data_IF_633649999919
#
_entry.id   IF_633649999919
#
_cell.length_a   1.000
_cell.length_b   1.000
_cell.length_c   1.000
_cell.angle_alpha   90.00
_cell.angle_beta   90.00
_cell.angle_gamma   90.00
#
_symmetry.space_group_name_H-M   'P 1'
#
loop_
_entity.id
_entity.type
_entity.pdbx_description
1 polymer ?
#
# COMPACT_ATOMS: atom_id res chain seq x y z
N UNK A 1 -3.27 -10.20 -18.46
CA UNK A 1 -2.75 -10.29 -16.72
C UNK A 1 -3.24 -9.09 -16.37
N UNK A 2 -4.05 -9.57 -15.67
CA UNK A 2 -4.74 -8.55 -14.25
C UNK A 2 -3.95 -8.21 -13.45
N UNK A 3 -4.17 -6.88 -12.80
CA UNK A 3 -3.71 -6.69 -11.04
C UNK A 3 -4.32 -7.57 -10.13
N UNK A 4 -5.54 -7.99 -10.06
CA UNK A 4 -6.44 -8.96 -9.57
C UNK A 4 -5.42 -9.91 -9.58
N UNK A 5 -5.41 -10.98 -10.89
CA UNK A 5 -4.41 -12.38 -10.60
C UNK A 5 -3.54 -12.01 -10.18
N UNK A 6 -2.91 -11.37 -9.90
CA UNK A 6 -1.23 -11.03 -9.26
C UNK A 6 -1.60 -11.83 -7.56
N UNK A 7 -2.67 -11.50 -7.46
CA UNK A 7 -3.21 -12.10 -5.66
C UNK A 7 -3.75 -13.52 -5.76
N UNK A 8 -3.99 -13.91 -7.06
CA UNK A 8 -4.70 -15.88 -6.96
C UNK A 8 -3.43 -16.38 -7.39
N UNK A 9 -1.94 -15.67 -7.61
CA UNK A 9 -0.90 -17.37 -7.48
C UNK A 9 -0.54 -17.93 -6.94
N UNK A 10 0.50 -18.69 -6.53
CA UNK A 10 0.65 -19.93 -5.69
C UNK A 10 1.48 -19.11 -5.04
N UNK A 11 2.99 -18.46 -5.28
CA UNK A 11 3.81 -17.45 -4.71
C UNK A 11 2.88 -15.62 -3.92
N UNK A 12 2.65 -15.95 -3.29
CA UNK A 12 1.93 -14.25 -2.84
C UNK A 12 2.57 -13.29 -3.71
N UNK A 13 1.90 -12.50 -3.77
CA UNK A 13 2.51 -11.23 -4.59
C UNK A 13 3.01 -10.20 -3.49
N UNK A 14 4.33 -10.02 -3.48
CA UNK A 14 5.20 -8.87 -2.83
C UNK A 14 5.19 -7.83 -3.58
N UNK A 15 3.95 -7.36 -2.81
CA UNK A 15 4.20 -5.43 -3.28
C UNK A 15 4.65 -4.50 -2.50
N UNK A 16 6.00 -4.23 -2.96
CA UNK A 16 7.13 -3.29 -2.43
C UNK A 16 6.18 -1.68 -2.27
N UNK A 17 6.66 -0.43 -1.43
CA UNK A 17 5.76 0.63 -1.56
C UNK A 17 6.71 1.55 -1.67
N UNK A 18 6.01 2.44 -2.99
CA UNK A 18 6.83 3.53 -3.52
C UNK A 18 5.85 4.97 -2.60
N UNK A 19 6.84 6.32 -2.97
CA UNK A 19 6.16 7.39 -2.10
C UNK A 19 6.43 8.70 -3.66
N UNK A 20 7.11 8.19 -4.16
CA UNK A 20 7.29 9.60 -5.39
C UNK A 20 7.65 8.51 -6.58
N UNK A 21 7.76 9.12 -7.67
CA UNK A 21 8.65 8.64 -9.39
C UNK A 21 9.73 8.10 -8.91
N UNK A 22 10.88 8.45 -8.41
CA UNK A 22 12.11 7.93 -8.52
C UNK A 22 12.19 6.90 -7.46
N UNK A 23 11.50 6.43 -6.50
CA UNK A 23 11.19 5.04 -6.06
C UNK A 23 10.34 4.06 -7.15
N UNK A 24 9.19 4.41 -7.23
CA UNK A 24 8.85 3.83 -8.08
C UNK A 24 9.20 2.74 -9.13
N UNK A 25 9.99 3.62 -10.19
CA UNK A 25 11.19 3.32 -10.72
C UNK A 25 12.24 2.83 -10.20
N UNK A 26 12.97 2.67 -9.21
CA UNK A 26 13.50 2.11 -9.04
C UNK A 26 12.96 0.43 -8.68
N UNK A 27 12.32 0.50 -8.04
CA UNK A 27 11.67 -0.59 -7.58
C UNK A 27 10.81 -1.71 -8.96
N UNK A 28 10.65 -0.95 -10.32
CA UNK A 28 10.24 -1.26 -11.15
C UNK A 28 11.47 -1.70 -11.98
N UNK A 29 12.96 -1.82 -11.87
CA UNK A 29 14.12 -1.69 -12.47
C UNK A 29 14.60 -3.35 -11.64
N UNK A 30 14.24 -3.66 -10.07
CA UNK A 30 14.39 -4.39 -9.46
C UNK A 30 13.47 -5.40 -9.96
N UNK A 31 12.78 -5.49 -10.81
CA UNK A 31 11.48 -5.98 -12.15
C UNK A 31 10.34 -6.47 -11.06
N UNK A 32 9.74 -5.72 -10.37
CA UNK A 32 8.55 -6.05 -9.52
C UNK A 32 7.46 -5.12 -10.77
N UNK A 33 6.58 -5.87 -11.10
CA UNK A 33 5.29 -5.58 -11.70
C UNK A 33 4.56 -4.86 -11.51
N UNK A 34 4.27 -5.17 -9.94
CA UNK A 34 3.50 -3.62 -9.32
C UNK A 34 4.04 -3.12 -8.31
N UNK A 35 3.48 -1.74 -7.71
CA UNK A 35 4.00 -0.64 -6.73
C UNK A 35 2.59 -0.56 -6.26
N UNK A 36 2.89 -0.55 -4.62
CA UNK A 36 1.96 0.21 -3.87
C UNK A 36 2.64 1.60 -3.54
N UNK A 37 1.66 2.49 -2.72
CA UNK A 37 1.71 3.33 -2.42
C UNK A 37 2.02 3.31 -1.11
N UNK A 38 2.94 4.32 0.09
CA UNK A 38 2.28 4.39 1.45
C UNK A 38 1.75 6.10 1.68
N UNK A 39 1.06 6.24 2.57
CA UNK A 39 0.41 7.05 3.27
C UNK A 39 1.61 8.45 4.08
N UNK A 40 1.92 7.43 4.75
CA UNK A 40 3.22 7.71 5.56
C UNK A 40 4.49 8.64 4.60
N UNK A 41 4.86 7.86 3.63
CA UNK A 41 5.85 8.27 2.88
C UNK A 41 5.73 9.29 1.76
N UNK A 42 3.98 9.77 1.75
CA UNK A 42 4.04 10.74 1.06
C UNK A 42 3.94 11.93 1.72
N UNK A 43 3.15 11.72 2.81
CA UNK A 43 2.97 12.62 4.21
C UNK A 43 4.29 13.63 4.74
N UNK A 44 5.29 12.34 4.79
CA UNK A 44 6.68 12.86 5.57
C UNK A 44 7.70 13.04 4.71
N UNK A 45 7.26 13.53 3.16
CA UNK A 45 8.03 13.92 2.31
C UNK A 45 7.56 15.86 2.08
N UNK A 46 6.31 15.83 2.71
CA UNK A 46 5.47 16.84 2.67
C UNK A 46 5.79 17.55 4.18
N UNK A 47 6.25 17.10 4.59
CA UNK A 47 6.83 17.58 6.22
C UNK A 47 5.46 17.88 7.03
N UNK A 48 4.39 16.31 7.03
CA UNK A 48 3.12 16.48 7.95
C UNK A 48 3.50 15.08 8.10
N UNK A 49 2.86 14.98 9.15
CA UNK A 49 2.94 13.87 9.93
C UNK A 49 1.68 12.67 9.17
N UNK A 50 1.93 11.03 9.00
CA UNK A 50 0.67 10.46 8.99
C UNK A 50 -0.61 10.46 9.21
N UNK A 51 -1.64 10.05 8.74
CA UNK A 51 -2.63 10.50 9.20
C UNK A 51 -3.85 11.31 8.73
N UNK A 52 -4.94 12.01 9.27
CA UNK A 52 -5.73 13.47 9.14
C UNK A 52 -5.93 13.81 7.90
N UNK A 53 -5.84 13.23 7.04
CA UNK A 53 -6.27 13.44 5.10
C UNK A 53 -5.24 14.00 5.05
N UNK A 54 -4.10 14.54 5.14
CA UNK A 54 -3.21 15.46 4.67
C UNK A 54 -2.44 15.23 3.59
N UNK A 55 -2.74 13.76 2.94
CA UNK A 55 -2.16 13.49 1.40
C UNK A 55 -3.24 13.36 0.62
N UNK A 56 -4.36 13.92 0.58
CA UNK A 56 -5.54 13.66 -0.41
C UNK A 56 -5.42 13.95 -1.56
N UNK A 57 -4.16 15.53 -2.15
CA UNK A 57 -3.77 16.38 -3.09
C UNK A 57 -3.06 15.88 -3.66
N UNK A 58 -1.74 15.33 -2.74
CA UNK A 58 -0.54 14.71 -2.93
C UNK A 58 -0.86 13.82 -3.89
N UNK A 59 -1.91 12.56 -3.33
CA UNK A 59 -2.13 11.08 -3.65
C UNK A 59 -2.67 11.08 -4.90
N UNK A 60 -3.61 12.33 -5.46
CA UNK A 60 -3.69 12.70 -6.76
C UNK A 60 -2.62 12.74 -7.30
N UNK A 61 -1.81 14.31 -7.48
CA UNK A 61 -0.84 13.63 -8.17
C UNK A 61 0.50 13.23 -7.92
N UNK A 62 0.25 12.04 -7.54
CA UNK A 62 1.02 10.88 -7.45
C UNK A 62 0.53 9.91 -7.95
N UNK A 63 -0.81 9.73 -7.53
CA UNK A 63 -1.02 8.51 -8.69
C UNK A 63 -0.90 9.25 -10.58
N UNK A 64 -1.48 10.72 -10.53
CA UNK A 64 -1.24 10.64 -12.27
C UNK A 64 -0.01 10.72 -12.35
N UNK A 65 1.06 11.16 -11.49
CA UNK A 65 2.41 10.65 -11.75
C UNK A 65 2.76 9.07 -12.26
N UNK A 66 2.29 8.01 -11.98
CA UNK A 66 2.72 6.67 -11.81
C UNK A 66 2.14 6.16 -13.13
N UNK A 67 1.18 7.04 -13.31
CA UNK A 67 -0.23 6.18 -14.84
C UNK A 67 1.15 6.00 -15.83
N UNK A 68 1.61 6.46 -16.36
CA UNK A 68 2.84 6.51 -17.64
C UNK A 68 3.31 5.10 -17.75
N UNK A 69 3.80 4.30 -16.21
CA UNK A 69 4.82 3.71 -16.16
C UNK A 69 3.86 2.44 -16.08
N UNK A 70 4.48 1.28 -16.94
CA UNK A 70 4.38 0.00 -17.35
C UNK A 70 4.05 -0.92 -15.93
N UNK A 71 3.14 -0.82 -15.34
CA UNK A 71 3.28 -1.46 -14.10
C UNK A 71 2.19 -1.18 -13.44
N UNK A 72 1.05 -2.05 -12.31
CA UNK A 72 0.30 -2.01 -11.64
C UNK A 72 0.61 -0.64 -10.83
N UNK A 73 -0.48 -0.14 -9.98
CA UNK A 73 -0.47 0.93 -8.89
C UNK A 73 -1.56 0.46 -8.12
N UNK A 74 -1.01 0.07 -6.93
CA UNK A 74 -1.68 0.14 -5.27
C UNK A 74 -1.72 1.26 -4.85
N UNK A 75 -2.94 2.51 -4.87
CA UNK A 75 -2.85 3.41 -3.99
C UNK A 75 -2.99 3.55 -2.79
N UNK A 76 -2.58 4.02 -1.62
CA UNK A 76 -3.25 4.05 -0.67
C UNK A 76 -3.63 5.82 -0.06
N UNK A 77 -4.94 5.34 0.57
CA UNK A 77 -5.35 5.87 0.40
C UNK A 77 -6.21 6.54 2.03
N UNK A 78 -5.59 6.34 2.70
CA UNK A 78 -5.72 6.66 4.46
C UNK A 78 -7.66 5.77 3.94
N UNK A 79 -8.57 7.06 5.29
CA UNK A 79 -9.57 6.34 5.35
C UNK A 79 -10.22 6.75 4.00
N UNK A 80 -9.77 7.59 3.16
CA UNK A 80 -10.76 7.43 1.85
C UNK A 80 -11.27 8.97 1.60
N UNK A 81 -10.75 9.65 2.80
CA UNK A 81 -10.41 11.73 2.67
C UNK A 81 -11.84 12.03 2.72
N UNK A 82 -12.86 11.01 3.39
CA UNK A 82 -14.20 11.84 3.86
C UNK A 82 -14.61 10.69 4.69
N UNK A 83 -16.06 11.17 5.42
CA UNK A 83 -16.61 10.35 6.17
C UNK A 83 -18.00 9.75 4.73
N UNK A 84 -18.68 10.92 3.93
CA UNK A 84 -19.56 10.33 3.42
C UNK A 84 -19.22 9.39 1.70
N UNK A 85 -19.32 8.21 1.95
CA UNK A 85 -19.31 6.96 1.08
C UNK A 85 -18.88 7.47 -0.58
N UNK A 86 -20.25 8.53 -0.73
CA UNK A 86 -20.39 8.94 -2.03
C UNK A 86 -19.24 9.92 -2.33
N UNK A 87 -18.21 10.81 -1.76
CA UNK A 87 -17.35 11.41 -1.41
C UNK A 87 -16.06 10.59 -1.65
N UNK A 88 -15.91 9.48 -0.87
CA UNK A 88 -14.94 8.37 -1.19
C UNK A 88 -14.76 7.96 -2.34
N UNK A 89 -15.70 7.68 -3.15
CA UNK A 89 -16.13 7.11 -4.12
C UNK A 89 -15.65 8.05 -5.69
N UNK A 90 -15.92 9.18 -5.64
CA UNK A 90 -15.64 10.06 -6.50
C UNK A 90 -14.17 10.48 -5.79
N UNK A 91 -13.74 10.48 -5.14
CA UNK A 91 -12.26 10.57 -5.16
C UNK A 91 -11.18 9.53 -5.80
N UNK A 92 -11.70 8.13 -5.46
CA UNK A 92 -11.23 7.11 -5.93
C UNK A 92 -11.32 7.16 -7.46
N UNK A 93 -12.73 7.27 -8.03
CA UNK A 93 -12.91 7.53 -9.17
C UNK A 93 -12.06 8.84 -10.29
N UNK A 94 -11.52 9.09 -9.18
CA UNK A 94 -10.25 10.67 -9.81
C UNK A 94 -8.72 9.52 -10.21
N UNK A 95 -8.34 8.28 -9.14
CA UNK A 95 -7.52 7.81 -9.06
C UNK A 95 -7.27 6.93 -10.40
N UNK A 96 -6.02 7.31 -11.21
CA UNK A 96 -5.77 6.05 -12.19
C UNK A 96 -5.38 5.19 -11.43
N UNK A 97 -5.37 4.66 -11.06
CA UNK A 97 -4.69 2.73 -10.22
C UNK A 97 -5.60 1.68 -10.76
N UNK A 98 -4.68 0.99 -10.57
CA UNK A 98 -5.22 -0.96 -10.11
C UNK A 98 -5.87 -1.37 -8.91
N UNK A 99 -5.57 -0.39 -7.81
CA UNK A 99 -5.76 -0.74 -6.91
C UNK A 99 -5.93 0.08 -5.63
N UNK A 100 -6.96 -0.06 -4.67
CA UNK A 100 -6.37 0.95 -3.30
C UNK A 100 -6.01 0.12 -2.22
N UNK A 101 -5.65 0.40 -1.14
CA UNK A 101 -6.04 0.51 0.03
C UNK A 101 -6.52 1.49 0.60
N UNK A 102 -7.87 0.84 1.78
CA UNK A 102 -8.55 1.92 2.53
C UNK A 102 -8.58 1.23 3.65
N UNK A 103 -8.29 2.32 5.16
CA UNK A 103 -8.08 1.70 6.26
C UNK A 103 -9.41 2.11 6.80
N UNK A 104 -10.14 1.00 8.14
CA UNK A 104 -11.02 1.44 8.61
C UNK A 104 -10.83 2.07 10.45
N UNK A 105 -10.02 2.72 9.79
CA UNK A 105 -10.08 3.65 11.07
C UNK A 105 -9.79 5.50 10.84
N UNK A 106 -9.89 5.96 11.62
CA UNK A 106 -9.45 7.63 11.49
C UNK A 106 -9.05 8.43 12.79
N UNK A 107 -7.97 9.38 12.60
CA UNK A 107 -7.30 9.77 13.98
C UNK A 107 -7.76 8.75 15.05
N UNK A 108 -6.53 7.30 14.63
CA UNK A 108 -6.07 6.12 15.42
C UNK A 108 -6.77 5.61 15.99
N UNK A 109 -8.82 5.73 15.44
CA UNK A 109 -9.59 4.93 16.12
C UNK A 109 -10.04 4.09 15.40
N UNK A 110 -10.66 3.08 15.58
CA UNK A 110 -11.41 2.43 14.65
C UNK A 110 -12.85 2.99 14.84
N UNK A 111 -13.40 2.72 13.24
CA UNK A 111 -14.81 3.49 13.18
C UNK A 111 -15.50 2.16 13.07
N UNK A 112 -16.67 2.65 13.02
CA UNK A 112 -18.20 1.12 12.88
C UNK A 112 -18.12 0.84 11.75
N UNK A 113 -17.93 -0.87 11.94
CA UNK A 113 -17.36 -1.50 10.45
C UNK A 113 -18.35 -1.57 9.40
N UNK A 114 -19.73 -1.28 9.73
CA UNK A 114 -20.59 -0.32 9.00
C UNK A 114 -20.67 0.67 8.00
N UNK A 115 -20.07 1.78 8.26
CA UNK A 115 -19.39 2.77 7.60
C UNK A 115 -18.33 2.73 6.93
N UNK A 116 -17.66 2.03 7.03
CA UNK A 116 -16.33 1.43 5.87
C UNK A 116 -16.73 0.51 4.90
N UNK A 117 -17.60 -0.34 5.38
CA UNK A 117 -18.29 -1.15 4.38
C UNK A 117 -18.93 -0.59 3.52
N UNK A 118 -19.69 0.99 4.10
CA UNK A 118 -20.83 1.65 3.16
C UNK A 118 -19.54 2.38 2.08
N UNK A 119 -18.51 2.63 2.57
CA UNK A 119 -17.41 3.32 1.87
C UNK A 119 -16.87 2.17 0.82
N UNK A 120 -16.48 0.70 0.90
CA UNK A 120 -16.19 0.02 0.14
C UNK A 120 -17.06 -0.33 -1.07
N UNK A 121 -18.91 -0.47 -0.70
CA UNK A 121 -19.70 -0.27 -1.73
C UNK A 121 -20.17 1.05 -2.47
N UNK A 122 -19.54 1.62 -2.06
CA UNK A 122 -19.72 2.75 -3.10
C UNK A 122 -18.92 2.95 -3.98
N UNK A 123 -17.36 2.34 -3.70
CA UNK A 123 -16.38 2.61 -4.43
C UNK A 123 -16.42 1.47 -5.61
N UNK A 124 -17.02 0.28 -5.05
CA UNK A 124 -16.94 -1.05 -5.99
C UNK A 124 -18.52 -0.48 -6.47
N UNK A 125 -19.30 0.33 -6.26
CA UNK A 125 -20.42 0.60 -7.35
C UNK A 125 -19.84 1.78 -8.50
N UNK A 126 -19.01 2.56 -7.99
CA UNK A 126 -18.44 3.36 -9.04
C UNK A 126 -17.25 3.18 -9.94
N UNK A 127 -16.32 2.60 -9.22
CA UNK A 127 -15.48 2.05 -9.85
C UNK A 127 -15.26 0.55 -9.83
N UNK A 128 -15.59 -0.27 -10.75
CA UNK A 128 -16.13 -1.37 -10.25
C UNK A 128 -14.64 -2.79 -10.68
N UNK A 129 -14.01 -2.27 -11.43
CA UNK A 129 -12.44 -2.59 -11.85
C UNK A 129 -11.65 -2.45 -10.89
N UNK A 130 -11.69 -1.52 -9.82
CA UNK A 130 -10.62 -1.37 -9.03
C UNK A 130 -10.63 -2.29 -8.34
N UNK A 131 -9.41 -3.30 -7.31
CA UNK A 131 -8.94 -3.41 -6.33
C UNK A 131 -8.93 -3.32 -5.57
N UNK A 132 -10.12 -3.20 -4.86
CA UNK A 132 -10.33 -2.60 -3.26
C UNK A 132 -9.98 -3.99 -2.00
N UNK A 133 -8.84 -3.52 -1.42
CA UNK A 133 -8.04 -4.39 -0.65
C UNK A 133 -8.43 -3.03 0.64
N UNK A 134 -9.28 -3.43 1.62
CA UNK A 134 -10.07 -3.33 2.93
C UNK A 134 -8.97 -3.32 3.72
N UNK A 135 -8.76 -2.69 4.55
CA UNK A 135 -7.78 -2.37 6.11
C UNK A 135 -8.86 -2.29 7.32
N UNK A 136 -8.45 -3.59 7.93
CA UNK A 136 -8.58 -3.95 8.87
C UNK A 136 -7.42 -3.44 10.31
N UNK A 137 -8.12 -2.18 11.09
CA UNK A 137 -6.54 -1.34 11.72
C UNK A 137 -6.30 -2.00 13.20
N UNK A 138 -7.19 -3.57 13.35
CA UNK A 138 -7.85 -3.90 15.12
C UNK A 138 -6.13 -4.42 15.64
N UNK A 139 -5.38 -4.88 14.80
CA UNK A 139 -4.11 -5.76 15.40
C UNK A 139 -3.35 -3.99 14.91
N UNK A 140 -3.17 -3.14 13.98
CA UNK A 140 -2.37 -1.97 13.91
C UNK A 140 -2.81 -1.00 15.11
N UNK A 141 -3.55 -0.67 15.73
CA UNK A 141 -3.76 -0.10 16.73
C UNK A 141 -3.79 -0.67 17.97
N UNK A 142 -3.62 -2.04 18.09
CA UNK A 142 -4.26 -2.57 19.57
C UNK A 142 -5.86 -2.65 19.97
N UNK A 143 -6.73 -2.15 19.41
CA UNK A 143 -8.11 -1.97 19.48
C UNK A 143 -8.84 -3.26 18.82
N UNK A 144 -9.64 -3.98 20.08
CA UNK A 144 -10.26 -5.05 19.75
C UNK A 144 -9.44 -6.37 18.79
N UNK A 145 -8.50 -6.13 19.35
CA UNK A 145 -7.09 -6.83 18.29
C UNK A 145 -6.81 -8.38 18.58
N UNK A 146 -8.26 -8.83 18.30
CA UNK A 146 -8.86 -10.03 18.46
C UNK A 146 -9.19 -11.09 16.82
N UNK A 147 -8.42 -12.45 16.74
CA UNK A 147 -8.99 -12.75 15.03
C UNK A 147 -10.64 -12.90 14.70
N UNK A 148 -11.61 -13.12 16.24
CA UNK A 148 -13.12 -12.68 16.13
C UNK A 148 -13.27 -11.71 15.51
N UNK A 149 -12.84 -10.63 16.36
CA UNK A 149 -13.65 -9.11 16.15
C UNK A 149 -12.97 -8.42 14.49
N UNK A 150 -11.56 -9.25 14.39
CA UNK A 150 -11.09 -8.98 13.08
C UNK A 150 -11.44 -9.70 11.71
N UNK A 151 -12.02 -10.71 12.01
CA UNK A 151 -13.14 -11.62 10.92
C UNK A 151 -14.53 -10.92 11.04
N UNK A 152 -14.96 -10.20 11.98
CA UNK A 152 -16.49 -9.57 11.95
C UNK A 152 -16.43 -8.70 11.04
N UNK A 153 -14.98 -7.77 11.54
CA UNK A 153 -15.23 -6.51 10.17
C UNK A 153 -14.95 -6.96 8.62
N UNK A 154 -13.88 -8.08 8.70
CA UNK A 154 -13.44 -8.60 7.31
C UNK A 154 -14.82 -8.74 7.00
N UNK A 155 -15.65 -9.56 7.27
CA UNK A 155 -17.02 -10.09 6.60
C UNK A 155 -17.91 -9.39 6.08
N UNK A 156 -18.19 -7.98 6.77
CA UNK A 156 -18.36 -6.62 6.28
C UNK A 156 -17.99 -5.94 5.08
N UNK A 157 -16.60 -6.32 5.01
CA UNK A 157 -16.23 -5.37 3.93
C UNK A 157 -15.90 -6.12 2.39
N UNK A 158 -16.19 -7.89 3.05
CA UNK A 158 -16.06 -8.91 1.90
C UNK A 158 -17.62 -8.63 0.95
N UNK A 159 -18.84 -8.50 2.02
CA UNK A 159 -19.77 -8.62 1.68
C UNK A 159 -20.33 -7.14 0.96
N UNK A 160 -19.40 -5.97 1.55
CA UNK A 160 -19.92 -4.89 0.77
C UNK A 160 -18.76 -4.70 -0.36
N UNK A 161 -17.98 -5.86 -1.14
CA UNK A 161 -17.32 -6.22 -2.53
C UNK A 161 -16.12 -5.82 -2.43
N UNK A 162 -15.27 -5.78 -0.94
CA UNK A 162 -13.70 -5.78 -1.18
C UNK A 162 -13.26 -7.14 -2.25
N UNK A 163 -12.21 -6.65 -2.50
CA UNK A 163 -11.64 -7.87 -3.44
C UNK A 163 -10.28 -8.08 -2.77
N UNK A 164 -10.09 -7.84 -1.53
CA UNK A 164 -8.78 -8.25 -0.59
C UNK A 164 -8.94 -7.47 0.68
N UNK A 165 -8.39 -8.31 1.60
CA UNK A 165 -8.39 -7.66 3.12
C UNK A 165 -7.02 -7.56 3.48
N UNK A 166 -6.71 -6.66 4.16
CA UNK A 166 -5.32 -6.26 4.41
C UNK A 166 -5.18 -6.10 6.35
N UNK A 167 -4.46 -6.68 6.96
CA UNK A 167 -4.79 -6.57 8.61
C UNK A 167 -3.38 -6.30 8.54
N UNK A 168 -2.65 -5.05 8.78
CA UNK A 168 -1.76 -4.80 9.23
C UNK A 168 -1.14 -5.06 10.84
N UNK A 169 -0.36 -5.02 11.40
CA UNK A 169 -0.06 -5.50 12.75
C UNK A 169 0.00 -7.08 13.15
N UNK A 170 -0.86 -8.04 12.40
CA UNK A 170 -1.05 -9.41 12.53
C UNK A 170 0.54 -9.95 12.51
N UNK A 171 1.06 -9.93 12.90
CA UNK A 171 2.35 -10.51 12.84
C UNK A 171 2.73 -12.25 13.56
N UNK A 172 2.23 -12.54 14.17
CA UNK A 172 1.75 -13.86 15.11
C UNK A 172 1.41 -15.20 13.78
N UNK A 173 2.30 -16.14 13.36
CA UNK A 173 1.76 -16.98 12.32
C UNK A 173 0.68 -17.73 12.59
N UNK A 174 -0.16 -17.76 13.71
CA UNK A 174 -1.01 -18.73 14.17
C UNK A 174 -2.18 -17.61 14.39
N UNK A 175 -2.70 -16.70 14.22
CA UNK A 175 -3.48 -15.49 13.95
C UNK A 175 -3.01 -15.12 12.46
N UNK A 176 -2.48 -15.36 12.22
CA UNK A 176 -2.04 -14.79 10.21
C UNK A 176 -2.95 -16.42 9.71
N UNK A 177 -2.96 -17.37 10.03
CA UNK A 177 -2.93 -18.45 9.26
C UNK A 177 -4.59 -18.66 9.53
N UNK A 178 -4.84 -18.39 11.14
CA UNK A 178 -6.47 -18.52 11.58
C UNK A 178 -7.48 -17.37 10.00
N UNK A 179 -6.40 -15.75 10.36
CA UNK A 179 -7.40 -15.33 9.40
C UNK A 179 -7.53 -15.52 8.14
N UNK A 180 -6.54 -16.08 7.41
CA UNK A 180 -6.52 -16.65 6.04
C UNK A 180 -7.33 -17.64 5.77
N UNK A 181 -8.00 -18.19 6.79
CA UNK A 181 -8.62 -19.91 6.40
C UNK A 181 -9.86 -18.99 6.90
N UNK A 182 -10.45 -18.10 7.79
CA UNK A 182 -11.68 -17.51 7.88
C UNK A 182 -12.22 -16.22 6.79
N UNK A 183 -11.40 -15.74 6.18
CA UNK A 183 -11.21 -14.78 4.91
C UNK A 183 -11.33 -15.43 3.57
N UNK A 184 -12.75 -15.02 3.25
CA UNK A 184 -12.86 -15.93 1.73
C UNK A 184 -12.19 -15.04 0.64
N UNK A 185 -11.42 -14.10 0.92
CA UNK A 185 -10.62 -13.63 -0.62
C UNK A 185 -9.21 -12.72 -0.03
N UNK A 186 -8.27 -12.66 -1.34
CA UNK A 186 -7.09 -12.18 -0.66
C UNK A 186 -6.59 -11.81 0.73
N UNK A 187 -5.86 -12.44 1.11
CA UNK A 187 -5.12 -11.80 2.37
C UNK A 187 -4.01 -11.19 2.46
N UNK A 188 -4.09 -9.77 2.51
CA UNK A 188 -2.21 -9.02 2.69
C UNK A 188 -1.92 -8.69 4.16
N UNK A 189 -0.64 -9.22 4.33
CA UNK A 189 -0.09 -8.62 5.27
C UNK A 189 0.91 -7.79 5.27
N UNK A 190 1.37 -7.16 6.74
CA UNK A 190 3.06 -6.68 5.88
C UNK A 190 4.27 -7.93 6.18
N UNK A 191 5.58 -7.41 5.61
CA UNK A 191 6.23 -7.81 5.66
C UNK A 191 6.51 -8.48 7.01
N UNK A 192 7.04 -9.58 7.51
CA UNK A 192 7.11 -10.19 8.88
C UNK A 192 8.78 -10.26 9.11
N UNK A 193 9.54 -9.63 9.19
CA UNK A 193 10.87 -9.92 9.16
C UNK A 193 11.22 -11.63 9.79
N UNK A 194 12.10 -12.26 8.69
CA UNK A 194 12.63 -13.42 8.98
C UNK A 194 11.91 -14.69 7.89
N UNK A 195 10.39 -14.33 7.80
CA UNK A 195 9.44 -14.77 6.79
C UNK A 195 9.62 -14.73 5.40
N UNK A 196 9.95 -15.75 4.02
CA UNK A 196 9.81 -15.67 3.14
C UNK A 196 8.82 -15.77 2.66
N UNK A 197 8.46 -15.77 0.77
CA UNK A 197 7.42 -15.41 0.66
C UNK A 197 6.65 -17.00 0.49
N UNK A 198 7.76 -18.15 0.58
CA UNK A 198 7.12 -20.06 0.72
C UNK A 198 6.44 -19.71 1.90
N UNK A 199 6.59 -18.98 3.27
CA UNK A 199 6.25 -19.46 4.38
C UNK A 199 4.95 -18.50 4.41
N UNK A 200 4.80 -17.27 3.91
CA UNK A 200 3.72 -16.66 3.82
C UNK A 200 2.19 -17.12 2.97
N UNK A 201 2.92 -17.84 1.90
CA UNK A 201 2.19 -19.06 1.33
C UNK A 201 1.60 -19.64 2.34
N UNK A 202 2.56 -20.79 2.76
CA UNK A 202 1.75 -21.85 3.82
C UNK A 202 1.00 -20.92 4.98
N UNK A 203 0.84 -19.72 5.37
CA UNK A 203 -0.09 -19.14 5.96
C UNK A 203 -0.87 -18.54 5.48
N UNK A 204 -1.44 -19.02 4.29
CA UNK A 204 -2.70 -18.71 3.39
C UNK A 204 -2.60 -17.37 3.11
N UNK A 205 -1.43 -16.74 3.34
CA UNK A 205 -1.21 -15.08 2.38
C UNK A 205 -1.36 -15.26 0.62
N UNK A 206 -1.60 -14.19 0.57
CA UNK A 206 -1.84 -13.98 -1.02
C UNK A 206 -1.21 -11.98 -1.34
N UNK A 207 -0.77 -11.25 -0.49
CA UNK A 207 -0.16 -10.25 -0.61
C UNK A 207 0.59 -10.24 0.17
N UNK A 208 1.75 -9.28 0.50
CA UNK A 208 2.70 -8.71 1.46
C UNK A 208 2.94 -7.41 1.05
N UNK A 209 3.03 -6.66 1.89
CA UNK A 209 3.28 -5.15 1.49
C UNK A 209 4.13 -5.08 2.60
N UNK A 210 5.11 -3.99 2.12
CA UNK A 210 6.59 -3.68 2.57
C UNK A 210 6.24 -2.12 3.34
N UNK A 211 4.87 -2.08 3.55
CA UNK A 211 4.85 -0.25 4.53
C UNK A 211 5.53 0.63 4.02
N UNK A 212 6.03 1.81 4.82
CA UNK A 212 6.67 2.68 5.24
C UNK A 212 7.83 2.17 5.07
N UNK A 213 8.53 0.61 5.19
CA UNK A 213 9.61 0.56 5.52
C UNK A 213 10.31 0.75 4.13
N UNK A 214 10.44 0.79 3.02
CA UNK A 214 11.62 1.29 2.06
C UNK A 214 12.14 3.07 2.17
N UNK A 215 10.46 3.57 2.70
CA UNK A 215 10.91 4.81 2.56
C UNK A 215 11.65 5.55 3.97
N UNK A 216 11.34 4.88 4.85
CA UNK A 216 12.15 4.86 6.51
C UNK A 216 14.11 4.45 6.19
N UNK A 217 13.93 3.31 5.10
CA UNK A 217 14.83 3.16 5.04
C UNK A 217 16.24 3.95 4.21
N UNK A 218 15.45 4.48 3.12
CA UNK A 218 16.04 5.58 2.02
C UNK A 218 16.67 6.23 3.06
N UNK A 219 15.37 7.61 4.36
CA UNK A 219 15.62 8.20 4.88
C UNK A 219 16.76 8.27 5.90
N UNK A 220 16.94 7.03 6.10
CA UNK A 220 18.22 6.20 7.09
C UNK A 220 19.30 6.61 6.54
N UNK A 221 19.36 6.12 5.07
CA UNK A 221 20.95 5.61 4.31
C UNK A 221 21.32 6.73 3.90
N UNK A 222 20.34 7.56 3.67
CA UNK A 222 20.90 9.26 3.29
C UNK A 222 21.38 10.05 4.45
N UNK A 223 21.16 9.75 5.57
CA UNK A 223 21.83 10.70 6.55
C UNK A 223 23.19 9.66 7.09
N UNK A 224 23.42 8.36 6.85
CA UNK A 224 24.15 7.57 7.03
C UNK A 224 25.49 8.18 5.91
N UNK A 225 24.77 8.51 4.72
CA UNK A 225 25.70 8.70 3.93
C UNK A 225 26.62 10.35 4.08
N UNK A 226 25.32 10.96 4.85
CA UNK A 226 26.26 12.39 5.14
C UNK A 226 27.37 12.49 5.96
N UNK A 227 26.95 11.44 6.77
CA UNK A 227 27.97 11.13 8.06
C UNK A 227 28.99 10.42 8.07
N UNK A 228 29.03 9.40 7.25
CA UNK A 228 30.29 8.55 6.54
C UNK A 228 31.11 9.81 5.68
N UNK A 229 31.10 10.69 5.01
CA UNK A 229 31.83 11.70 4.07
C UNK A 229 32.17 12.93 4.95
N UNK A 230 31.51 12.91 6.35
CA UNK A 230 31.79 14.00 8.09
C UNK A 230 32.78 13.10 8.46
N UNK A 231 32.97 11.95 8.60
CA UNK A 231 33.76 11.30 9.51
C UNK A 231 34.82 10.41 8.60
N UNK A 232 34.99 10.28 7.46
CA UNK A 232 35.81 10.01 6.65
C UNK A 232 35.71 8.36 6.52
N UNK A 233 34.44 7.87 6.77
CA UNK A 233 34.45 6.24 6.85
C UNK A 233 33.79 5.68 5.16
N UNK A 234 33.77 4.53 5.35
CA UNK A 234 33.20 3.94 4.43
C UNK A 234 31.54 4.86 3.44
N UNK A 235 31.60 5.09 2.45
CA UNK A 235 30.40 5.89 2.13
C UNK A 235 29.46 4.33 1.41
N UNK A 236 28.11 4.24 2.31
CA UNK A 236 27.06 3.47 1.43
C UNK A 236 26.99 3.48 0.06
N UNK A 237 27.04 2.24 -0.46
CA UNK A 237 26.71 2.13 -2.27
C UNK A 237 25.59 2.81 -2.46
N UNK A 238 25.66 3.75 -3.53
CA UNK A 238 24.42 4.77 -3.93
C UNK A 238 24.51 4.72 -5.46
N UNK A 239 23.32 4.15 -6.13
CA UNK A 239 23.40 4.18 -7.94
C UNK A 239 23.92 5.67 -8.62
N UNK A 240 24.66 5.26 -9.34
CA UNK A 240 25.57 6.38 -9.97
C UNK A 240 24.47 7.76 -10.49
N UNK A 241 24.82 8.62 -10.26
CA UNK A 241 24.13 10.09 -10.57
C UNK A 241 23.45 9.63 -11.91
N UNK A 242 24.41 9.34 -13.25
CA UNK A 242 23.94 9.24 -14.52
C UNK A 242 22.99 8.44 -14.82
N UNK A 243 23.17 7.39 -13.88
CA UNK A 243 21.80 6.07 -14.60
C UNK A 243 20.24 6.78 -13.93
N UNK A 244 20.47 7.30 -12.81
CA UNK A 244 19.26 8.21 -11.97
C UNK A 244 19.01 8.83 -12.99
N UNK A 245 19.54 10.23 -13.55
CA UNK A 245 19.12 10.70 -14.62
C UNK A 245 18.85 9.99 -15.39
N UNK A 246 19.04 9.07 -16.37
CA UNK A 246 18.82 8.50 -17.99
C UNK A 246 17.08 7.76 -17.24
N UNK A 247 16.88 7.15 -15.84
CA UNK A 247 15.65 6.65 -15.47
C UNK A 247 14.80 7.89 -15.67
N UNK A 248 15.29 9.34 -15.12
CA UNK A 248 14.01 10.42 -15.01
C UNK A 248 13.79 10.80 -16.58
N UNK A 249 14.97 10.96 -17.35
CA UNK A 249 14.63 11.24 -18.89
C UNK A 249 13.82 10.03 -19.57
N UNK A 250 13.97 8.58 -19.36
CA UNK A 250 13.24 7.63 -20.12
C UNK A 250 11.69 7.63 -19.43
N UNK A 251 11.28 8.13 -18.24
CA UNK A 251 10.24 8.44 -17.69
C UNK A 251 9.66 10.06 -18.46
N UNK A 252 10.40 11.12 -18.37
CA UNK A 252 9.65 11.89 -19.02
C UNK A 252 9.56 12.08 -20.35
N UNK A 253 9.94 11.06 -21.08
CA UNK A 253 10.07 11.20 -22.68
C UNK A 253 8.26 10.02 -22.61
N UNK A 254 7.93 9.41 -22.27
CA UNK A 254 7.28 8.56 -22.13
C UNK A 254 6.05 9.38 -21.43
N UNK A 255 5.74 10.33 -20.10
CA UNK A 255 4.74 11.30 -19.69
C UNK A 255 4.50 12.57 -20.45
N UNK A 256 5.73 13.21 -20.84
CA UNK A 256 5.26 14.66 -22.04
C UNK A 256 5.31 13.84 -23.64
N UNK A 257 5.37 12.75 -24.63
CA UNK A 257 5.16 12.48 -25.58
C UNK A 257 4.09 12.04 -26.22
N UNK A 258 2.74 11.70 -24.92
CA UNK A 258 1.66 11.44 -25.43
C UNK A 258 0.66 13.00 -25.76
#
# INVERSE_FOLDING_TARGET
>A
MTFRDLHYRDVPLLLPNAWDVPSALALLECGFAAVGTTSFGVASSLGRPDGGRATKEANLALAAALEPLDCYVSMDIEDGYADEPDQVADYVARLSADGINIEDSSAEQLIAPGQHAAKVQAIKHRSPDVFVNARVDTYWLGQDATVAATLDRAAQYVEAGADGIFVPGATDPDVVRQLTRGIPVPVNVLAIPGLSLAEFAALGVRRVSTGSLPYRAAIHAAAQAAVAVRDATEVPTADPSPEMQARLVRYADQKFSG
#
